data_IF_925758107545
#
_entry.id   IF_925758107545
#
_cell.length_a   1.000
_cell.length_b   1.000
_cell.length_c   1.000
_cell.angle_alpha   90.00
_cell.angle_beta   90.00
_cell.angle_gamma   90.00
#
_symmetry.space_group_name_H-M   'P 1'
#
loop_
_entity.id
_entity.type
_entity.pdbx_description
1 polymer ?
#
# COMPACT_ATOMS: atom_id res chain seq x y z
N UNK A 1 25.04 43.26 -23.42
CA UNK A 1 25.91 42.08 -22.90
C UNK A 1 25.25 41.04 -21.96
N UNK A 2 24.25 40.60 -22.33
CA UNK A 2 23.67 39.00 -21.93
C UNK A 2 23.73 38.70 -20.62
N UNK A 3 22.72 38.62 -19.92
CA UNK A 3 22.04 37.49 -19.34
C UNK A 3 20.88 36.76 -18.93
N UNK A 4 20.60 36.20 -19.89
CA UNK A 4 19.67 35.45 -20.42
C UNK A 4 19.58 34.09 -19.34
N UNK A 5 18.59 34.52 -17.90
CA UNK A 5 17.59 33.30 -17.56
C UNK A 5 17.97 32.05 -17.68
N UNK A 6 19.10 31.92 -17.11
CA UNK A 6 19.37 30.22 -16.85
C UNK A 6 19.21 29.48 -15.63
N UNK A 7 17.83 30.29 -15.07
CA UNK A 7 17.52 30.00 -13.75
C UNK A 7 16.04 28.82 -13.33
N UNK A 8 15.05 28.67 -14.64
CA UNK A 8 14.11 27.54 -14.27
C UNK A 8 14.84 26.13 -14.10
N UNK A 9 15.31 26.39 -15.24
CA UNK A 9 15.71 24.71 -15.40
C UNK A 9 17.04 23.90 -14.32
N UNK A 10 17.86 24.50 -13.58
CA UNK A 10 18.49 24.18 -12.53
C UNK A 10 17.81 23.70 -11.61
N UNK A 11 17.26 24.77 -11.48
CA UNK A 11 15.85 24.44 -10.32
C UNK A 11 14.43 23.06 -10.53
N UNK A 12 14.20 22.55 -11.94
CA UNK A 12 13.16 21.51 -11.76
C UNK A 12 14.07 20.47 -11.96
N UNK A 13 15.22 20.62 -12.19
CA UNK A 13 16.22 19.61 -12.04
C UNK A 13 16.96 18.94 -10.97
N UNK A 14 17.22 19.93 -9.96
CA UNK A 14 17.75 20.45 -8.30
C UNK A 14 15.92 19.40 -7.97
N UNK A 15 15.16 19.61 -7.76
CA UNK A 15 14.00 19.18 -7.36
C UNK A 15 13.63 18.01 -8.15
N UNK A 16 13.85 17.64 -9.14
CA UNK A 16 13.58 16.21 -9.79
C UNK A 16 14.31 15.14 -8.71
N UNK A 17 16.01 15.23 -9.09
CA UNK A 17 17.13 15.09 -7.88
C UNK A 17 16.92 14.75 -6.37
N UNK A 18 15.83 15.58 -5.84
CA UNK A 18 15.27 15.23 -4.54
C UNK A 18 14.19 14.29 -4.50
N UNK A 19 13.40 14.78 -5.74
CA UNK A 19 12.10 13.46 -5.49
C UNK A 19 12.70 11.90 -6.06
N UNK A 20 14.00 11.65 -6.88
CA UNK A 20 14.13 10.58 -7.30
C UNK A 20 15.26 10.02 -6.20
N UNK A 21 15.89 10.80 -5.16
CA UNK A 21 16.51 9.92 -4.16
C UNK A 21 15.60 9.42 -3.29
N UNK A 22 14.27 10.02 -3.21
CA UNK A 22 13.47 9.08 -2.42
C UNK A 22 12.86 7.31 -2.59
N UNK A 23 13.14 7.46 -3.75
CA UNK A 23 13.25 5.81 -4.41
C UNK A 23 14.16 5.29 -3.58
N UNK A 24 15.98 5.37 -2.91
CA UNK A 24 16.55 4.68 -2.76
C UNK A 24 16.24 5.16 -1.04
N UNK A 25 15.24 5.40 -0.25
CA UNK A 25 15.46 5.31 1.18
C UNK A 25 14.59 4.23 1.63
N UNK A 26 14.70 4.01 2.56
CA UNK A 26 13.44 3.17 3.11
C UNK A 26 12.69 3.99 4.13
N UNK A 27 11.66 4.16 3.74
CA UNK A 27 10.09 5.16 4.39
C UNK A 27 10.42 4.25 5.16
N UNK A 28 9.97 3.23 5.95
CA UNK A 28 9.89 2.22 7.13
C UNK A 28 10.72 2.16 8.03
N UNK A 29 12.12 2.77 8.07
CA UNK A 29 12.89 2.81 8.93
C UNK A 29 13.25 3.13 10.49
N UNK A 30 11.60 4.00 9.94
CA UNK A 30 11.56 4.39 11.66
C UNK A 30 10.11 3.74 12.23
N UNK A 31 9.50 3.35 11.72
CA UNK A 31 7.91 2.85 11.65
C UNK A 31 8.52 1.65 13.03
N UNK A 32 7.80 1.63 14.28
CA UNK A 32 7.70 0.78 15.39
C UNK A 32 6.38 -0.24 15.49
N UNK A 33 6.38 -0.93 16.52
CA UNK A 33 4.98 -1.50 16.75
C UNK A 33 3.90 -0.69 17.62
N UNK A 34 4.11 0.18 17.99
CA UNK A 34 3.76 1.08 18.94
C UNK A 34 2.95 2.00 18.04
N UNK A 35 3.87 2.66 17.33
CA UNK A 35 2.67 3.17 15.83
C UNK A 35 1.65 3.00 15.32
N UNK A 36 1.54 1.65 15.18
CA UNK A 36 0.61 0.31 14.38
C UNK A 36 -0.85 0.93 15.43
N UNK A 37 -0.44 0.75 17.01
CA UNK A 37 -1.51 1.09 17.76
C UNK A 37 -1.83 2.32 18.80
N UNK A 38 -1.03 3.45 18.44
CA UNK A 38 -1.61 4.69 18.80
C UNK A 38 -2.63 5.10 17.94
N UNK A 39 -3.61 6.22 18.81
CA UNK A 39 -4.73 6.55 18.44
C UNK A 39 -4.49 7.68 16.93
N UNK A 40 -4.95 6.70 15.65
CA UNK A 40 -4.58 7.35 14.34
C UNK A 40 -5.27 8.72 14.63
N UNK A 41 -4.11 9.31 13.18
CA UNK A 41 -4.80 10.34 12.40
C UNK A 41 -6.32 10.00 12.03
N UNK A 42 -7.49 10.98 11.56
CA UNK A 42 -8.42 10.57 11.18
C UNK A 42 -8.25 9.72 9.66
N UNK A 43 -8.86 8.50 9.71
CA UNK A 43 -8.75 7.86 8.60
C UNK A 43 -8.46 9.03 7.52
N UNK A 44 -9.41 9.73 6.91
CA UNK A 44 -9.56 10.81 5.46
C UNK A 44 -8.47 11.85 5.57
N UNK A 45 -7.87 12.35 6.67
CA UNK A 45 -6.69 13.09 6.61
C UNK A 45 -5.80 13.58 5.89
N UNK A 46 -5.49 12.83 5.56
CA UNK A 46 -4.51 12.69 4.20
C UNK A 46 -5.13 13.50 2.82
N UNK A 47 -6.61 13.64 2.35
CA UNK A 47 -7.41 13.81 2.06
C UNK A 47 -7.87 15.09 2.18
N UNK A 48 -7.46 15.61 3.35
CA UNK A 48 -7.80 16.58 4.03
C UNK A 48 -6.95 17.80 3.85
N UNK A 49 -6.05 18.16 3.15
CA UNK A 49 -5.10 18.71 3.05
C UNK A 49 -5.07 20.39 2.44
N UNK A 50 -5.01 21.14 3.83
CA UNK A 50 -4.50 22.59 3.37
C UNK A 50 -3.00 23.33 3.20
N UNK A 51 -3.24 23.58 1.96
CA UNK A 51 -1.79 24.27 1.14
C UNK A 51 -0.68 24.30 1.87
N UNK A 52 -1.39 25.33 3.18
CA UNK A 52 -0.09 25.68 4.02
C UNK A 52 0.54 24.35 4.65
N UNK A 53 -0.18 23.36 4.65
CA UNK A 53 0.58 22.39 5.16
C UNK A 53 1.29 21.60 4.60
N UNK A 54 2.14 22.34 3.34
CA UNK A 54 2.87 21.19 2.12
C UNK A 54 3.88 22.60 1.68
N UNK A 55 4.93 22.42 1.80
CA UNK A 55 6.40 22.81 1.22
C UNK A 55 7.37 21.87 0.24
N UNK A 56 8.04 22.41 -0.74
CA UNK A 56 8.72 21.69 -1.32
C UNK A 56 10.26 22.03 -0.28
N UNK A 57 10.56 20.32 -0.15
CA UNK A 57 11.91 20.12 0.87
C UNK A 57 13.01 20.82 0.07
N UNK A 58 13.96 21.10 1.08
CA UNK A 58 15.65 21.98 0.78
C UNK A 58 16.10 20.88 -0.02
N UNK A 59 16.37 19.86 0.67
CA UNK A 59 17.20 18.67 0.70
C UNK A 59 16.84 17.21 0.51
N UNK A 60 17.76 16.28 -0.01
CA UNK A 60 17.29 15.10 0.17
C UNK A 60 16.80 14.86 1.59
N UNK A 61 18.22 14.42 2.37
CA UNK A 61 17.86 13.99 3.92
C UNK A 61 16.67 15.00 4.42
N UNK A 62 16.50 15.85 4.30
CA UNK A 62 15.52 16.64 4.67
C UNK A 62 13.54 16.23 3.92
N UNK A 63 13.38 15.88 2.64
CA UNK A 63 12.80 14.89 2.32
C UNK A 63 12.71 13.36 3.03
N UNK A 64 13.47 13.02 2.67
CA UNK A 64 13.73 11.55 3.72
C UNK A 64 13.30 11.72 4.95
N UNK A 65 13.74 12.48 6.25
CA UNK A 65 12.82 12.76 7.34
C UNK A 65 11.84 13.31 7.40
N UNK A 66 11.16 13.98 6.45
CA UNK A 66 9.94 14.10 6.52
C UNK A 66 8.66 12.89 5.99
N UNK A 67 9.67 12.15 4.50
CA UNK A 67 8.70 10.87 4.42
C UNK A 67 9.01 9.99 5.62
N UNK A 68 9.39 9.79 6.31
CA UNK A 68 9.75 8.67 7.36
C UNK A 68 8.57 9.35 8.70
N UNK A 69 8.86 10.20 8.95
CA UNK A 69 7.77 11.13 10.02
C UNK A 69 6.36 10.59 9.39
N UNK A 70 6.30 11.12 8.59
CA UNK A 70 4.50 11.35 7.93
C UNK A 70 4.26 9.88 7.99
N UNK A 71 5.17 8.89 7.15
CA UNK A 71 4.87 7.53 7.66
C UNK A 71 4.35 6.57 8.75
N UNK A 72 4.94 6.72 9.79
CA UNK A 72 4.72 7.19 11.48
C UNK A 72 3.40 7.20 11.33
N UNK A 73 3.33 8.83 11.03
CA UNK A 73 1.89 9.18 11.58
C UNK A 73 0.49 9.18 10.80
N UNK A 74 0.93 8.52 9.69
CA UNK A 74 -0.41 8.47 8.57
C UNK A 74 -0.22 7.07 7.82
N UNK A 75 0.53 6.06 8.39
CA UNK A 75 0.64 4.59 8.51
C UNK A 75 -1.04 4.13 7.60
N UNK A 76 -2.39 4.46 8.60
CA UNK A 76 -3.41 4.08 8.12
C UNK A 76 -4.47 4.72 7.01
N UNK A 77 -3.85 6.04 7.02
CA UNK A 77 -4.04 6.83 5.82
C UNK A 77 -3.77 5.91 4.30
N UNK A 78 -2.12 5.81 4.24
CA UNK A 78 -1.61 5.60 3.13
C UNK A 78 -2.31 3.69 2.96
N UNK A 79 -2.85 3.02 3.90
CA UNK A 79 -3.21 1.99 3.78
C UNK A 79 -4.75 2.03 3.30
N UNK A 80 -5.21 2.64 3.67
CA UNK A 80 -6.75 3.05 3.19
C UNK A 80 -6.33 3.80 1.38
N UNK A 81 -5.52 4.35 1.31
CA UNK A 81 -4.87 4.60 -0.39
C UNK A 81 -5.44 3.59 -1.28
N UNK A 82 -4.13 2.77 -0.65
CA UNK A 82 -4.11 1.27 -1.25
C UNK A 82 -5.05 0.89 -1.23
N UNK A 83 -6.07 0.74 -0.65
CA UNK A 83 -7.54 0.20 -0.66
C UNK A 83 -8.29 0.79 -1.65
N UNK A 84 -8.20 1.88 -1.32
CA UNK A 84 -9.32 2.91 -2.26
C UNK A 84 -8.27 2.78 -4.20
N UNK A 85 -7.38 2.63 -4.14
CA UNK A 85 -6.94 2.25 -5.58
C UNK A 85 -6.67 0.83 -5.95
N UNK A 86 -7.02 -0.42 -5.22
CA UNK A 86 -7.76 -1.01 -5.38
C UNK A 86 -8.97 -1.42 -5.79
N UNK A 87 -9.42 -1.47 -4.89
CA UNK A 87 -11.62 -1.14 -5.20
C UNK A 87 -11.71 -0.36 -6.25
N UNK A 88 -10.98 0.42 -7.09
CA UNK A 88 -11.07 1.40 -7.91
C UNK A 88 -10.83 0.22 -9.11
N UNK A 89 -9.58 -0.21 -9.25
CA UNK A 89 -8.86 -1.08 -10.18
C UNK A 89 -10.03 -2.26 -10.58
N UNK A 90 -10.77 -2.70 -9.69
CA UNK A 90 -11.32 -3.45 -9.43
C UNK A 90 -13.12 -3.34 -9.74
N UNK A 91 -12.97 -2.43 -9.84
CA UNK A 91 -14.62 -2.17 -9.84
C UNK A 91 -15.28 -2.47 -11.26
N UNK A 92 -14.48 -2.24 -12.41
CA UNK A 92 -14.70 -2.67 -13.65
C UNK A 92 -14.47 -4.26 -13.78
N UNK A 93 -14.01 -5.08 -12.88
CA UNK A 93 -13.57 -6.38 -13.01
C UNK A 93 -14.42 -6.99 -11.85
N UNK A 94 -15.85 -7.55 -12.10
CA UNK A 94 -16.48 -7.90 -11.51
C UNK A 94 -16.31 -9.73 -11.21
N UNK A 95 -15.42 -9.90 -11.98
CA UNK A 95 -15.26 -11.98 -12.13
C UNK A 95 -13.70 -11.52 -10.91
N UNK A 96 -12.97 -11.16 -11.44
CA UNK A 96 -12.15 -11.28 -10.38
C UNK A 96 -12.60 -10.71 -8.90
N UNK A 97 -13.31 -9.91 -9.18
CA UNK A 97 -14.04 -8.90 -7.98
C UNK A 97 -14.04 -10.45 -6.43
N UNK A 98 -15.54 -10.82 -7.79
CA UNK A 98 -15.82 -12.24 -6.87
C UNK A 98 -15.27 -13.40 -6.72
N UNK A 99 -13.93 -13.74 -6.98
CA UNK A 99 -13.53 -14.73 -7.00
C UNK A 99 -12.37 -13.83 -5.72
N UNK A 100 -11.95 -13.03 -5.52
CA UNK A 100 -11.31 -12.70 -4.25
C UNK A 100 -12.61 -12.29 -3.18
N UNK A 101 -13.46 -12.03 -3.73
CA UNK A 101 -14.60 -12.66 -2.06
C UNK A 101 -14.69 -13.58 -1.45
N UNK A 102 -15.19 -15.06 -2.88
CA UNK A 102 -14.70 -16.06 -2.69
C UNK A 102 -14.14 -17.19 -1.90
N UNK A 103 -12.44 -15.95 -2.18
CA UNK A 103 -11.20 -16.73 -1.67
C UNK A 103 -11.56 -16.69 -0.08
N UNK A 104 -11.98 -15.88 0.45
CA UNK A 104 -11.89 -16.16 2.01
C UNK A 104 -12.27 -17.07 2.73
N UNK A 105 -13.81 -17.12 2.57
CA UNK A 105 -14.90 -17.77 3.44
C UNK A 105 -14.17 -19.78 2.54
N UNK A 106 -13.54 -19.98 2.06
CA UNK A 106 -13.62 -20.88 1.23
C UNK A 106 -12.59 -22.16 1.74
N UNK A 107 -11.64 -21.41 2.93
CA UNK A 107 -10.98 -22.21 4.00
C UNK A 107 -11.58 -23.21 5.12
N UNK A 108 -12.19 -21.86 5.59
CA UNK A 108 -13.43 -21.94 6.95
C UNK A 108 -14.91 -22.69 6.30
N UNK A 109 -15.36 -22.84 5.24
CA UNK A 109 -16.20 -24.01 4.57
C UNK A 109 -15.57 -24.82 4.65
N UNK A 110 -14.26 -25.29 3.93
CA UNK A 110 -13.77 -26.59 3.69
C UNK A 110 -13.53 -27.21 5.07
N UNK A 111 -13.29 -26.27 6.06
CA UNK A 111 -12.81 -27.23 8.10
C UNK A 111 -13.98 -27.51 8.00
N UNK A 112 -15.14 -26.20 8.06
CA UNK A 112 -16.45 -26.95 8.17
C UNK A 112 -16.80 -28.39 7.94
N UNK A 113 -16.98 -28.49 6.61
CA UNK A 113 -17.30 -29.56 5.74
C UNK A 113 -16.36 -31.19 6.39
N UNK A 114 -15.04 -30.62 6.41
CA UNK A 114 -14.38 -31.70 6.73
C UNK A 114 -14.35 -32.42 8.27
N UNK A 115 -14.91 -31.47 9.52
CA UNK A 115 -14.98 -31.67 10.81
C UNK A 115 -16.57 -32.37 10.91
N UNK A 116 -17.35 -31.77 10.08
CA UNK A 116 -18.83 -32.37 10.23
C UNK A 116 -18.55 -33.78 9.74
N UNK A 117 -17.93 -34.26 8.37
CA UNK A 117 -17.39 -35.97 8.33
C UNK A 117 -16.87 -36.19 8.76
N UNK A 118 -16.14 -36.20 10.19
CA UNK A 118 -15.15 -36.67 10.61
C UNK A 118 -14.04 -37.14 9.93
N UNK A 119 -13.82 -36.70 8.70
CA UNK A 119 -12.42 -36.64 8.50
C UNK A 119 -10.95 -35.96 8.92
N UNK A 120 -11.09 -35.72 9.93
CA UNK A 120 -9.82 -34.78 10.15
C UNK A 120 -9.53 -35.88 11.27
N UNK A 121 -10.21 -36.95 12.11
CA UNK A 121 -10.04 -37.75 13.14
C UNK A 121 -9.41 -39.16 12.46
N UNK A 122 -9.95 -39.58 10.87
CA UNK A 122 -10.26 -40.22 9.95
C UNK A 122 -8.42 -40.70 9.32
N UNK A 123 -8.72 -39.32 8.84
CA UNK A 123 -7.50 -39.22 7.68
C UNK A 123 -6.40 -37.91 7.80
N UNK A 124 -5.82 -37.62 8.89
CA UNK A 124 -5.52 -36.28 8.83
C UNK A 124 -4.45 -35.62 7.77
N UNK A 125 -4.04 -36.87 7.33
CA UNK A 125 -3.01 -36.76 5.60
C UNK A 125 -4.00 -35.88 4.67
N UNK A 126 -5.37 -36.49 4.57
CA UNK A 126 -6.37 -36.21 3.34
C UNK A 126 -6.65 -34.69 3.95
N UNK A 127 -6.80 -34.09 5.35
CA UNK A 127 -7.17 -32.98 5.50
C UNK A 127 -6.21 -32.16 4.91
N UNK A 128 -4.76 -32.16 5.25
CA UNK A 128 -3.47 -31.34 4.97
C UNK A 128 -3.82 -31.34 3.27
N UNK A 129 -3.74 -32.29 2.49
CA UNK A 129 -4.25 -32.61 1.18
C UNK A 129 -5.07 -31.74 0.61
N UNK A 130 -6.36 -31.78 1.03
CA UNK A 130 -7.71 -30.90 0.99
C UNK A 130 -7.12 -29.21 0.82
N UNK A 131 -6.87 -28.56 2.14
CA UNK A 131 -5.98 -27.51 2.48
C UNK A 131 -5.48 -27.20 1.37
N UNK A 132 -4.20 -27.86 0.76
CA UNK A 132 -3.10 -27.94 0.04
C UNK A 132 -3.52 -27.27 -1.68
N UNK A 133 -4.52 -28.39 -2.03
CA UNK A 133 -5.31 -27.95 -3.37
C UNK A 133 -6.30 -26.53 -3.51
N UNK A 134 -6.92 -26.66 -2.16
CA UNK A 134 -7.58 -25.47 -2.12
C UNK A 134 -6.93 -24.16 -1.98
N UNK A 135 -5.76 -23.71 -1.46
CA UNK A 135 -5.10 -23.15 -1.18
C UNK A 135 -4.27 -22.61 -2.92
N UNK A 136 -3.50 -24.01 -3.51
CA UNK A 136 -3.03 -23.54 -4.53
C UNK A 136 -4.20 -23.63 -5.75
N UNK A 137 -5.78 -23.61 -5.56
CA UNK A 137 -6.74 -23.36 -6.30
C UNK A 137 -6.71 -21.99 -6.56
N UNK A 138 -7.12 -21.60 -5.46
CA UNK A 138 -7.61 -19.80 -4.91
C UNK A 138 -6.21 -19.23 -5.58
N UNK A 139 -4.69 -19.63 -5.45
CA UNK A 139 -3.93 -18.54 -5.80
C UNK A 139 -3.89 -19.07 -6.96
N UNK A 140 -3.84 -19.95 -8.24
CA UNK A 140 -4.17 -20.33 -9.37
C UNK A 140 -5.11 -19.06 -9.65
N UNK A 141 -6.31 -19.26 -9.28
CA UNK A 141 -7.37 -17.79 -9.46
C UNK A 141 -6.98 -16.91 -9.78
N UNK A 142 -6.60 -16.53 -8.36
CA UNK A 142 -6.08 -15.36 -8.18
C UNK A 142 -5.37 -14.32 -9.41
N UNK A 143 -4.39 -15.65 -9.84
CA UNK A 143 -3.28 -15.42 -10.81
C UNK A 143 -3.65 -14.98 -11.69
N UNK A 144 -4.49 -16.54 -12.45
CA UNK A 144 -5.44 -15.86 -13.89
C UNK A 144 -6.02 -14.92 -13.90
N UNK A 145 -6.79 -14.14 -12.60
CA UNK A 145 -7.53 -12.88 -12.98
C UNK A 145 -6.40 -12.10 -12.84
N UNK A 146 -7.22 -10.58 -13.39
CA UNK A 146 -6.65 -9.55 -13.09
C UNK A 146 -6.08 -8.87 -11.63
N UNK A 147 -6.71 -9.76 -10.40
CA UNK A 147 -6.18 -9.15 -9.52
C UNK A 147 -5.20 -9.04 -9.25
N UNK A 148 -3.90 -9.68 -9.58
CA UNK A 148 -2.51 -9.49 -9.15
C UNK A 148 -1.83 -7.81 -9.61
N UNK A 149 -2.10 -8.28 -10.70
CA UNK A 149 -1.80 -6.80 -11.62
C UNK A 149 -2.09 -5.62 -11.12
N UNK A 150 -3.79 -5.71 -10.76
CA UNK A 150 -4.57 -4.54 -9.92
C UNK A 150 -3.81 -4.54 -8.64
N UNK A 151 -3.08 -5.93 -7.92
CA UNK A 151 -2.65 -5.45 -6.44
C UNK A 151 -1.53 -4.56 -6.71
N UNK A 152 -0.59 -5.22 -7.54
CA UNK A 152 0.40 -4.37 -7.75
C UNK A 152 0.86 -3.23 -8.14
N UNK A 153 -0.08 -2.63 -9.22
CA UNK A 153 -0.31 -1.04 -9.24
C UNK A 153 -1.48 -0.60 -8.43
N UNK A 154 -2.02 -0.88 -7.84
CA UNK A 154 -2.58 -0.14 -6.51
C UNK A 154 -1.54 0.07 -5.52
N UNK A 155 -0.77 -1.05 -5.15
CA UNK A 155 0.67 -0.77 -4.00
C UNK A 155 1.12 0.58 -4.41
N UNK A 156 1.60 -0.22 -5.86
CA UNK A 156 2.59 1.22 -6.57
C UNK A 156 2.04 2.64 -6.77
N UNK A 157 0.81 2.32 -6.86
CA UNK A 157 0.37 3.44 -6.61
C UNK A 157 0.34 4.53 -5.25
N UNK A 158 -0.56 3.81 -4.06
CA UNK A 158 0.14 4.03 -3.15
C UNK A 158 1.01 4.21 -2.49
N UNK A 159 2.24 3.56 -2.56
CA UNK A 159 3.47 3.79 -2.72
C UNK A 159 3.87 5.36 -2.73
N UNK A 160 4.24 5.73 -4.18
CA UNK A 160 4.33 6.77 -5.24
C UNK A 160 3.58 8.05 -4.11
N UNK A 161 2.12 7.96 -3.53
CA UNK A 161 1.73 9.18 -3.45
C UNK A 161 1.63 9.18 -2.04
N UNK A 162 2.33 8.32 -1.26
CA UNK A 162 2.78 8.72 0.28
C UNK A 162 4.54 8.83 0.48
N UNK A 163 4.81 8.25 -0.66
CA UNK A 163 6.51 9.81 -1.12
C UNK A 163 6.28 10.58 -1.40
N UNK A 164 5.20 10.96 -2.22
CA UNK A 164 4.88 12.28 -2.64
C UNK A 164 4.12 13.02 -1.15
N UNK A 165 3.13 12.42 -1.03
CA UNK A 165 2.44 13.28 0.10
C UNK A 165 3.37 13.59 1.38
N UNK A 166 4.33 12.39 2.10
CA UNK A 166 5.24 12.43 2.81
C UNK A 166 6.91 13.37 2.77
N UNK A 167 7.12 13.79 1.41
CA UNK A 167 8.02 14.40 1.33
C UNK A 167 7.62 16.29 1.20
N UNK A 168 6.24 16.32 0.72
CA UNK A 168 5.96 17.27 0.66
C UNK A 168 5.01 18.06 1.93
N UNK A 169 4.47 16.99 2.57
CA UNK A 169 3.77 17.37 3.91
C UNK A 169 5.33 18.24 4.85
N UNK A 170 4.58 19.25 5.62
CA UNK A 170 5.64 19.78 6.55
C UNK A 170 5.74 18.61 7.84
N UNK A 171 6.32 19.11 8.45
CA UNK A 171 6.73 18.56 9.81
C UNK A 171 6.24 19.28 10.82
N UNK A 172 4.72 19.22 11.49
CA UNK A 172 4.55 19.32 12.48
C UNK A 172 4.88 18.88 13.95
N UNK A 173 6.12 19.99 14.70
CA UNK A 173 6.38 19.19 16.06
C UNK A 173 4.84 19.04 16.91
#
# INVERSE_FOLDING_TARGET
MQSREKQPVSTVVSRAKILLSLLKINPFGKLTTNDLTKDKTHPFSVFRGRTELYSFPESQSEAAARVQENVRQFNGNYILVFVIFFLISLYKQPIPFLTLLASFPVTDYLDNLIIRKGLDQAYPFVRRLLFFISKLGIAALLMRTEVVIAFFFSLLAAYFAMLLHGALRILHE
#
